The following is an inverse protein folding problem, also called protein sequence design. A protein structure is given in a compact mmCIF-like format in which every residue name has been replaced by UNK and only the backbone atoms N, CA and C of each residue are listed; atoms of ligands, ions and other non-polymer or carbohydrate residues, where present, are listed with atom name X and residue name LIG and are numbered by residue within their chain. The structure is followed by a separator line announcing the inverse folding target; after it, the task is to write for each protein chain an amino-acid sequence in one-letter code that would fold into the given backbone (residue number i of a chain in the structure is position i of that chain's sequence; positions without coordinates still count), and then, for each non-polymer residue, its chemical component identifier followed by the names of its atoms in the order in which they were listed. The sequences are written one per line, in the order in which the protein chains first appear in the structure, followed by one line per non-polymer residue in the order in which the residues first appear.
data_IF_684900735082
#
_entry.id   IF_684900735082
#
_cell.length_a   1.000
_cell.length_b   1.000
_cell.length_c   1.000
_cell.angle_alpha   90.00
_cell.angle_beta   90.00
_cell.angle_gamma   90.00
#
_symmetry.space_group_name_H-M   'P 1'
#
loop_
_entity.id
_entity.type
_entity.pdbx_description
1 polymer ?
#
# COMPACT_ATOMS: atom_id res chain seq x y z
N UNK A 1 -25.66 17.57 11.27
CA UNK A 1 -24.50 16.99 9.99
C UNK A 1 -25.60 17.17 8.84
N UNK A 2 -25.54 18.22 7.82
CA UNK A 2 -26.44 18.57 6.51
C UNK A 2 -25.98 17.56 5.99
N UNK A 3 -27.13 17.66 4.84
CA UNK A 3 -26.99 16.47 4.06
C UNK A 3 -25.87 16.52 2.86
N UNK A 4 -24.84 17.19 2.73
CA UNK A 4 -23.76 17.65 1.97
C UNK A 4 -22.76 17.14 2.48
N UNK A 5 -22.61 16.75 3.98
CA UNK A 5 -21.51 16.25 4.93
C UNK A 5 -21.57 14.87 4.43
N UNK A 6 -22.20 14.06 3.87
CA UNK A 6 -23.05 12.94 3.88
C UNK A 6 -22.60 12.64 2.16
N UNK A 7 -22.58 13.55 1.16
CA UNK A 7 -21.66 13.32 0.03
C UNK A 7 -20.87 12.49 -0.56
N UNK A 8 -20.37 11.56 -0.76
CA UNK A 8 -19.32 10.65 -1.29
C UNK A 8 -18.84 11.83 -2.36
N UNK A 9 -17.46 12.23 -2.28
CA UNK A 9 -16.55 13.03 -3.41
C UNK A 9 -16.48 12.77 -4.51
N UNK A 10 -17.61 12.57 -5.26
CA UNK A 10 -17.74 12.11 -6.55
C UNK A 10 -16.36 12.49 -7.99
N UNK A 11 -16.86 13.88 -7.61
CA UNK A 11 -15.89 14.84 -8.69
C UNK A 11 -14.67 14.54 -8.12
N UNK A 12 -14.23 14.80 -7.03
CA UNK A 12 -12.77 14.15 -6.79
C UNK A 12 -12.18 12.74 -6.88
N UNK A 13 -13.18 11.64 -6.83
CA UNK A 13 -12.85 10.67 -7.07
C UNK A 13 -12.53 10.44 -8.95
N UNK A 14 -13.35 10.80 -9.20
CA UNK A 14 -13.51 10.46 -11.02
C UNK A 14 -12.13 11.69 -11.28
N UNK A 15 -11.72 12.40 -10.75
CA UNK A 15 -10.56 13.15 -11.02
C UNK A 15 -9.55 12.38 -10.88
N UNK A 16 -9.38 11.79 -9.62
CA UNK A 16 -8.54 10.57 -9.76
C UNK A 16 -8.60 9.40 -10.68
N UNK A 17 -9.42 8.96 -11.18
CA UNK A 17 -10.03 7.94 -11.78
C UNK A 17 -9.18 8.02 -13.67
N UNK A 18 -10.02 9.45 -13.86
CA UNK A 18 -8.77 9.90 -15.03
C UNK A 18 -7.55 9.57 -14.57
N UNK A 19 -6.72 10.02 -13.77
CA UNK A 19 -5.24 9.86 -13.27
C UNK A 19 -4.84 8.72 -13.43
N UNK A 20 -6.08 8.02 -12.41
CA UNK A 20 -5.29 6.82 -12.75
C UNK A 20 -5.42 5.83 -14.04
N UNK A 21 -6.23 6.09 -14.53
CA UNK A 21 -6.71 5.48 -15.90
C UNK A 21 -5.01 5.89 -16.77
N UNK A 22 -4.80 7.22 -17.09
CA UNK A 22 -3.02 7.67 -17.49
C UNK A 22 -2.55 6.91 -17.09
N UNK A 23 -2.31 6.55 -15.32
CA UNK A 23 -1.16 5.97 -14.60
C UNK A 23 -1.03 4.98 -14.76
N UNK A 24 -1.60 3.61 -15.07
CA UNK A 24 -2.04 2.39 -15.47
C UNK A 24 -1.90 2.22 -16.90
N UNK A 25 -2.21 2.78 -17.68
CA UNK A 25 -1.49 3.03 -19.15
C UNK A 25 0.00 3.62 -19.02
N UNK A 26 0.45 4.64 -18.79
CA UNK A 26 1.80 4.64 -18.65
C UNK A 26 2.75 3.98 -18.16
N UNK A 27 2.50 2.78 -17.01
CA UNK A 27 3.02 1.80 -16.09
C UNK A 27 3.21 0.46 -17.03
N UNK A 28 1.97 -0.18 -17.67
CA UNK A 28 1.83 -1.00 -18.74
C UNK A 28 2.76 -0.94 -20.06
N UNK A 29 2.36 0.30 -20.36
CA UNK A 29 3.59 0.41 -21.13
C UNK A 29 5.05 0.77 -21.10
N UNK A 30 5.34 0.92 -20.19
CA UNK A 30 6.80 1.22 -19.75
C UNK A 30 7.40 -0.55 -19.42
N UNK A 31 6.73 -1.14 -18.75
CA UNK A 31 6.96 -2.11 -18.18
C UNK A 31 7.19 -2.94 -19.25
N UNK A 32 6.94 -3.04 -20.66
CA UNK A 32 6.81 -3.72 -21.67
C UNK A 32 5.65 -4.58 -21.91
N UNK A 33 4.44 -4.46 -21.01
CA UNK A 33 3.38 -5.78 -21.22
C UNK A 33 2.47 -5.18 -21.83
N UNK A 34 2.59 -3.94 -22.57
CA UNK A 34 1.70 -3.63 -23.76
C UNK A 34 1.61 -4.14 -24.71
N UNK A 35 2.81 -5.02 -25.35
CA UNK A 35 3.10 -5.32 -26.52
C UNK A 35 2.07 -7.13 -26.43
N UNK A 36 1.20 -7.01 -27.75
CA UNK A 36 0.43 -7.70 -27.96
C UNK A 36 -1.20 -7.62 -26.94
N UNK A 37 -1.29 -6.82 -26.07
CA UNK A 37 -2.33 -6.42 -25.12
C UNK A 37 -3.58 -5.79 -26.60
N UNK A 38 -4.43 -7.16 -26.64
CA UNK A 38 -5.87 -7.14 -26.90
C UNK A 38 -6.90 -5.98 -26.54
N UNK A 39 -7.70 -4.99 -27.00
CA UNK A 39 -8.69 -4.00 -26.82
C UNK A 39 -9.35 -4.07 -25.21
N UNK A 40 -9.74 -5.70 -25.11
CA UNK A 40 -10.16 -6.18 -23.71
C UNK A 40 -8.95 -6.17 -22.60
N UNK A 41 -7.86 -6.66 -23.19
CA UNK A 41 -6.56 -6.55 -22.03
C UNK A 41 -6.45 -4.85 -21.87
N UNK A 42 -6.77 -3.98 -22.45
CA UNK A 42 -6.43 -2.67 -22.34
C UNK A 42 -7.68 -1.97 -21.15
N UNK A 43 -8.78 -2.52 -21.76
CA UNK A 43 -10.23 -2.63 -20.67
C UNK A 43 -10.05 -2.85 -19.64
N UNK A 44 -9.47 -4.24 -19.24
CA UNK A 44 -9.53 -5.07 -17.74
C UNK A 44 -8.20 -4.18 -16.64
N UNK A 45 -7.24 -3.61 -17.99
CA UNK A 45 -6.39 -2.86 -16.76
C UNK A 45 -7.11 -1.51 -16.46
N UNK A 46 -7.56 -1.10 -17.59
CA UNK A 46 -8.05 0.66 -17.31
C UNK A 46 -9.12 0.31 -16.09
N UNK A 47 -10.13 -0.26 -16.48
CA UNK A 47 -11.55 -0.52 -15.82
C UNK A 47 -11.08 -0.90 -14.03
N UNK A 48 -9.85 -2.23 -14.22
CA UNK A 48 -9.14 -2.67 -13.07
C UNK A 48 -8.60 -1.49 -11.87
N UNK A 49 -8.02 -1.38 -12.50
CA UNK A 49 -6.78 0.08 -11.53
C UNK A 49 -7.58 1.42 -11.61
N UNK A 50 -8.05 1.89 -12.41
CA UNK A 50 -8.11 3.30 -12.72
C UNK A 50 -9.38 3.31 -11.19
N UNK A 51 -10.28 2.85 -10.84
CA UNK A 51 -11.52 3.13 -9.58
C UNK A 51 -10.54 3.28 -8.17
N UNK A 52 -9.29 2.33 -8.33
CA UNK A 52 -9.05 1.64 -7.57
C UNK A 52 -7.72 2.76 -6.87
N UNK A 53 -6.94 2.86 -8.13
CA UNK A 53 -6.01 4.67 -7.51
C UNK A 53 -6.74 5.39 -7.74
N UNK A 54 -8.23 6.30 -8.06
CA UNK A 54 -8.79 6.76 -7.71
C UNK A 54 -9.32 6.75 -6.17
N UNK A 55 -9.92 5.79 -6.09
CA UNK A 55 -9.81 5.38 -4.34
C UNK A 55 -8.87 5.86 -3.16
N UNK A 56 -7.74 4.94 -3.88
CA UNK A 56 -6.77 4.90 -2.58
C UNK A 56 -6.02 6.40 -2.53
N UNK A 57 -5.75 7.49 -3.42
CA UNK A 57 -5.22 8.45 -4.00
C UNK A 57 -6.66 9.81 -2.85
N UNK A 58 -7.94 9.28 -3.64
CA UNK A 58 -9.13 10.12 -2.99
C UNK A 58 -9.34 10.27 -1.58
N UNK A 59 -8.85 8.64 -1.05
CA UNK A 59 -8.99 8.38 0.80
C UNK A 59 -8.28 9.27 1.37
N UNK A 60 -6.83 9.54 0.94
CA UNK A 60 -5.69 10.13 1.33
C UNK A 60 -5.60 11.55 1.08
N UNK A 61 -6.74 12.07 0.75
CA UNK A 61 -6.95 13.41 1.15
C UNK A 61 -8.13 13.86 2.37
N UNK A 62 -7.88 14.25 3.50
CA UNK A 62 -8.28 14.51 4.82
C UNK A 62 -10.15 14.35 4.77
N UNK A 63 -10.53 15.67 3.31
CA UNK A 63 -11.88 16.00 3.16
C UNK A 63 -12.52 15.13 3.08
N UNK A 64 -12.25 14.21 2.10
CA UNK A 64 -12.99 13.45 1.25
C UNK A 64 -12.84 12.01 1.86
N UNK A 65 -11.98 11.50 2.67
CA UNK A 65 -12.22 10.78 3.41
C UNK A 65 -13.24 11.08 4.72
N UNK A 66 -13.14 11.62 4.87
CA UNK A 66 -14.36 11.86 6.59
C UNK A 66 -15.63 11.99 5.36
N UNK A 67 -15.98 12.07 4.23
CA UNK A 67 -16.95 12.09 3.54
C UNK A 67 -17.03 10.71 3.08
N UNK A 68 -16.29 9.74 2.88
CA UNK A 68 -16.49 8.48 2.80
C UNK A 68 -16.74 7.81 4.24
N UNK A 69 -16.46 8.18 5.06
CA UNK A 69 -16.79 7.75 6.64
C UNK A 69 -17.93 8.01 7.37
N UNK A 70 -17.79 9.15 7.02
CA UNK A 70 -19.85 9.33 7.40
C UNK A 70 -20.62 8.87 6.22
N UNK A 71 -20.42 8.84 5.09
CA UNK A 71 -21.70 7.31 4.53
C UNK A 71 -21.67 6.81 4.51
N UNK A 72 -20.65 6.23 5.18
CA UNK A 72 -20.18 4.27 5.59
C UNK A 72 -20.99 4.42 6.98
N UNK A 73 -20.91 5.44 8.01
CA UNK A 73 -21.98 5.51 9.29
C UNK A 73 -23.04 5.96 8.62
N UNK A 74 -23.27 6.06 7.51
CA UNK A 74 -24.84 6.93 7.73
C UNK A 74 -25.57 5.78 6.78
N UNK A 75 -24.83 4.77 5.87
CA UNK A 75 -25.87 3.83 5.14
C UNK A 75 -26.04 2.70 5.52
N UNK A 76 -27.42 1.88 5.45
CA UNK A 76 -27.73 0.31 6.01
C UNK A 76 -26.61 -0.34 5.32
N UNK A 77 -26.12 -0.57 4.49
CA UNK A 77 -25.47 -1.60 3.90
C UNK A 77 -24.19 -1.51 3.51
N UNK A 78 -22.92 -0.62 4.64
CA UNK A 78 -21.95 -0.05 4.18
C UNK A 78 -20.89 -1.38 3.51
N UNK A 79 -21.17 -2.29 4.35
CA UNK A 79 -20.41 -3.70 3.81
C UNK A 79 -20.27 -4.32 2.59
N UNK A 80 -21.65 -4.06 2.44
CA UNK A 80 -22.17 -4.81 0.47
C UNK A 80 -21.59 -3.86 -0.30
N UNK A 81 -21.74 -2.42 -0.18
CA UNK A 81 -21.29 -0.97 -1.08
C UNK A 81 -19.95 -1.54 -1.14
N UNK A 82 -18.85 -1.76 -0.07
CA UNK A 82 -17.46 -1.37 -0.25
C UNK A 82 -17.04 -3.07 -0.67
N UNK A 83 -17.64 -3.84 -0.08
CA UNK A 83 -16.58 -5.26 -0.42
C UNK A 83 -17.33 -5.72 -1.38
N UNK A 84 -18.73 -5.42 -1.54
CA UNK A 84 -19.00 -6.05 -3.21
C UNK A 84 -18.70 -5.37 -4.67
N UNK A 85 -18.70 -3.67 -4.04
CA UNK A 85 -17.72 -2.79 -5.04
C UNK A 85 -16.35 -3.56 -5.43
N UNK A 86 -15.53 -3.66 -4.74
CA UNK A 86 -14.10 -4.09 -5.19
C UNK A 86 -14.10 -5.54 -5.47
N UNK A 87 -15.09 -6.59 -5.34
CA UNK A 87 -15.40 -7.94 -5.38
C UNK A 87 -16.14 -7.70 -7.33
N UNK A 88 -16.58 -6.77 -7.63
CA UNK A 88 -17.30 -6.33 -9.01
C UNK A 88 -16.04 -6.16 -9.83
N UNK A 89 -15.51 -5.26 -9.23
CA UNK A 89 -14.28 -4.63 -10.17
C UNK A 89 -13.10 -5.82 -10.54
N UNK A 90 -12.66 -7.02 -9.51
CA UNK A 90 -12.45 -7.81 -9.35
C UNK A 90 -12.83 -9.03 -10.41
N UNK A 91 -14.26 -9.38 -10.37
CA UNK A 91 -15.20 -10.02 -11.57
C UNK A 91 -15.07 -9.14 -13.21
N UNK A 92 -14.84 -8.18 -13.12
CA UNK A 92 -14.62 -6.86 -14.44
C UNK A 92 -13.45 -8.09 -15.05
N UNK A 93 -12.28 -7.65 -14.28
CA UNK A 93 -10.99 -8.12 -14.71
C UNK A 93 -10.75 -9.12 -15.07
N UNK A 94 -11.39 -10.52 -14.18
CA UNK A 94 -10.99 -12.11 -14.52
C UNK A 94 -12.43 -11.84 -15.96
N UNK A 95 -13.18 -11.22 -16.12
CA UNK A 95 -13.83 -11.81 -17.26
C UNK A 95 -13.07 -10.65 -18.94
N UNK A 96 -12.83 -9.71 -18.48
CA UNK A 96 -11.92 -9.01 -19.79
C UNK A 96 -11.06 -9.91 -19.92
N UNK A 97 -10.12 -10.53 -19.23
CA UNK A 97 -9.15 -11.25 -19.13
C UNK A 97 -9.31 -12.60 -19.82
N UNK A 98 -10.56 -12.69 -19.65
CA UNK A 98 -10.68 -14.47 -19.75
C UNK A 98 -9.96 -15.70 -18.60
N UNK A 99 -9.64 -15.05 -17.71
CA UNK A 99 -9.18 -15.85 -16.61
C UNK A 99 -10.49 -16.01 -15.20
N UNK A 100 -11.49 -15.82 -15.98
CA UNK A 100 -12.47 -16.22 -14.88
C UNK A 100 -12.80 -17.41 -14.38
N UNK A 101 -12.55 -17.37 -12.63
CA UNK A 101 -12.46 -18.44 -11.76
C UNK A 101 -13.81 -17.55 -10.95
N UNK A 102 -14.90 -19.00 -11.02
CA UNK A 102 -16.51 -18.47 -10.28
C UNK A 102 -15.67 -18.54 -8.55
N UNK A 103 -15.00 -20.06 -8.02
CA UNK A 103 -14.90 -20.44 -7.33
C UNK A 103 -13.88 -18.93 -6.04
N UNK A 104 -12.72 -18.34 -7.17
CA UNK A 104 -11.52 -17.50 -6.40
C UNK A 104 -12.76 -16.14 -6.11
N UNK A 105 -13.15 -15.62 -7.53
CA UNK A 105 -14.35 -14.77 -7.15
C UNK A 105 -15.09 -14.76 -5.43
N UNK A 106 -15.49 -16.06 -5.39
CA UNK A 106 -16.51 -16.02 -4.16
C UNK A 106 -15.58 -16.26 -2.92
N UNK A 107 -14.73 -17.10 -3.41
CA UNK A 107 -13.53 -16.79 -1.71
C UNK A 107 -13.03 -14.73 -1.42
N UNK A 108 -12.64 -14.69 -2.67
CA UNK A 108 -12.61 -12.95 -2.51
C UNK A 108 -13.16 -12.28 -2.15
N UNK A 109 -14.84 -12.19 -2.61
CA UNK A 109 -15.72 -11.36 -2.27
C UNK A 109 -16.36 -11.62 -0.55
N UNK A 110 -16.58 -13.48 -0.49
CA UNK A 110 -16.70 -13.45 1.13
C UNK A 110 -15.71 -12.90 1.75
N UNK A 111 -13.96 -13.33 1.68
CA UNK A 111 -12.59 -12.94 2.30
C UNK A 111 -13.03 -11.26 2.68
N UNK A 112 -13.38 -10.67 1.77
CA UNK A 112 -13.07 -9.01 1.84
C UNK A 112 -14.42 -8.58 2.53
N UNK A 113 -15.71 -9.19 2.85
CA UNK A 113 -16.59 -9.34 3.42
C UNK A 113 -16.67 -9.25 5.06
N UNK A 114 -15.79 -10.60 4.66
CA UNK A 114 -15.29 -11.38 6.27
C UNK A 114 -14.20 -10.04 7.22
N UNK A 115 -13.45 -9.72 6.25
CA UNK A 115 -12.32 -8.92 6.97
C UNK A 115 -13.00 -7.27 7.28
N UNK A 116 -14.07 -6.70 6.67
CA UNK A 116 -14.66 -5.52 6.77
C UNK A 116 -15.52 -5.96 7.70
N UNK A 117 -16.52 -6.71 7.78
CA UNK A 117 -17.22 -7.03 9.04
C UNK A 117 -16.81 -7.41 10.24
N UNK A 118 -15.52 -8.07 10.28
CA UNK A 118 -15.05 -8.37 11.49
C UNK A 118 -14.36 -6.97 12.30
N UNK A 119 -13.64 -5.80 11.08
CA UNK A 119 -13.68 -4.58 11.52
C UNK A 119 -14.74 -3.89 12.25
N UNK A 120 -16.03 -4.05 11.44
CA UNK A 120 -16.91 -3.29 11.97
C UNK A 120 -17.31 -3.49 13.34
N UNK A 121 -17.28 -4.99 13.74
CA UNK A 121 -17.69 -5.44 15.24
C UNK A 121 -16.32 -4.63 16.17
N UNK A 122 -15.59 -4.48 15.49
CA UNK A 122 -14.52 -3.52 16.86
C UNK A 122 -15.22 -2.51 17.41
N UNK A 123 -14.83 -2.48 18.49
CA UNK A 123 -16.02 -0.88 19.31
C UNK A 123 -15.11 0.42 18.36
N UNK A 124 -16.19 1.08 18.09
CA UNK A 124 -15.78 2.16 17.40
C UNK A 124 -14.71 3.19 18.14
N UNK A 125 -13.67 3.87 17.69
CA UNK A 125 -12.94 4.98 18.02
C UNK A 125 -11.45 4.03 19.26
N UNK A 126 -12.13 3.20 19.74
CA UNK A 126 -10.95 2.00 20.39
C UNK A 126 -9.95 2.12 19.62
N UNK A 127 -9.01 3.12 21.00
CA UNK A 127 -7.23 2.43 20.89
C UNK A 127 -6.62 1.58 20.84
N UNK A 128 -5.44 1.43 20.19
CA UNK A 128 -4.70 -0.03 20.13
C UNK A 128 -4.97 -0.95 19.33
N UNK A 129 -4.41 -1.98 19.15
CA UNK A 129 -5.00 -3.18 18.20
C UNK A 129 -5.57 -3.82 19.13
N UNK A 130 -6.97 -4.83 18.54
CA UNK A 130 -7.12 -5.83 19.15
C UNK A 130 -6.89 -6.90 18.19
N UNK A 131 -7.39 -8.41 18.70
CA UNK A 131 -7.37 -10.11 17.93
C UNK A 131 -7.76 -9.89 17.02
N UNK A 132 -8.76 -8.89 17.13
CA UNK A 132 -9.43 -8.54 15.34
C UNK A 132 -8.85 -7.72 14.32
N UNK A 133 -8.30 -7.13 14.84
CA UNK A 133 -6.91 -6.33 13.72
C UNK A 133 -6.04 -6.98 13.52
N UNK A 134 -5.54 -7.85 14.55
CA UNK A 134 -4.31 -9.17 13.88
C UNK A 134 -4.60 -9.42 13.19
N UNK A 135 -6.01 -10.48 13.86
CA UNK A 135 -6.65 -11.49 12.50
C UNK A 135 -6.65 -11.23 11.08
N UNK A 136 -7.38 -9.79 11.21
CA UNK A 136 -7.64 -8.59 9.97
C UNK A 136 -6.60 -8.55 9.31
N UNK A 137 -5.40 -7.75 9.46
CA UNK A 137 -4.22 -7.93 9.28
C UNK A 137 -3.62 -8.45 8.48
N UNK A 138 -3.57 -10.01 9.63
CA UNK A 138 -3.00 -11.02 8.74
C UNK A 138 -3.58 -12.17 7.59
N UNK A 139 -4.68 -11.97 7.47
CA UNK A 139 -5.70 -12.34 6.68
C UNK A 139 -5.34 -11.43 5.48
N UNK A 140 -5.09 -10.08 5.51
CA UNK A 140 -5.25 -9.24 4.30
C UNK A 140 -3.64 -9.29 3.85
N UNK A 141 -2.70 -9.33 4.31
CA UNK A 141 -1.16 -8.94 4.41
C UNK A 141 -0.69 -10.16 3.97
N UNK A 142 -0.80 -11.67 4.68
CA UNK A 142 -0.16 -12.63 4.50
C UNK A 142 -0.11 -12.93 3.01
N UNK A 143 -1.55 -13.67 2.65
CA UNK A 143 -1.78 -14.01 1.36
C UNK A 143 -1.07 -13.13 0.19
N UNK A 144 -1.21 -11.84 0.93
CA UNK A 144 -0.39 -10.61 -0.49
C UNK A 144 1.10 -10.81 -0.27
N UNK A 145 1.84 -10.95 0.67
CA UNK A 145 3.31 -10.36 0.85
C UNK A 145 3.76 -12.15 0.41
N UNK A 146 2.65 -12.95 0.43
CA UNK A 146 3.68 -14.88 0.56
C UNK A 146 3.07 -14.74 -1.50
N UNK A 147 2.94 -14.10 -1.77
CA UNK A 147 2.35 -13.95 -3.24
C UNK A 147 1.83 -15.12 -3.55
N UNK A 148 0.85 -15.58 -2.69
CA UNK A 148 -0.21 -16.54 -2.85
C UNK A 148 -1.69 -16.08 -3.90
N UNK A 149 -1.25 -14.55 -3.88
CA UNK A 149 -2.20 -13.82 -4.41
C UNK A 149 -1.97 -13.93 -6.27
N UNK A 150 -0.68 -14.55 -6.67
CA UNK A 150 -0.67 -15.05 -8.25
C UNK A 150 -1.84 -16.47 -8.16
N UNK A 151 -2.01 -17.13 -7.36
CA UNK A 151 -2.64 -18.00 -7.24
C UNK A 151 -4.32 -17.73 -7.29
N UNK A 152 -4.47 -17.39 -6.69
CA UNK A 152 -5.63 -16.04 -6.99
C UNK A 152 -6.56 -15.35 -8.23
N UNK A 153 -5.16 -15.23 -8.97
CA UNK A 153 -5.24 -14.78 -9.77
C UNK A 153 -4.97 -13.33 -10.22
N UNK A 154 -4.78 -12.76 -11.35
CA UNK A 154 -5.00 -10.99 -10.87
C UNK A 154 -2.92 -10.63 -11.17
N UNK A 155 -2.87 -9.39 -10.68
CA UNK A 155 -1.29 -8.79 -10.63
C UNK A 155 -1.51 -8.35 -9.57
N UNK A 156 0.23 -8.30 -8.98
CA UNK A 156 0.27 -7.88 -7.41
C UNK A 156 0.06 -6.58 -7.21
N UNK A 157 0.36 -5.45 -8.53
CA UNK A 157 -0.03 -4.04 -7.56
C UNK A 157 -1.08 -3.92 -8.11
N UNK A 158 -2.21 -4.81 -8.56
CA UNK A 158 -3.58 -4.75 -8.70
C UNK A 158 -4.36 -4.84 -7.36
N UNK A 159 -3.76 -5.92 -6.67
CA UNK A 159 -3.91 -6.48 -5.51
C UNK A 159 -3.55 -5.42 -4.43
N UNK A 160 -2.17 -5.19 -4.59
CA UNK A 160 -1.28 -3.76 -3.39
C UNK A 160 -2.40 -3.07 -3.42
N UNK A 161 -3.03 -2.31 -4.31
CA UNK A 161 -3.59 -0.84 -4.43
C UNK A 161 -5.14 -1.15 -3.90
N UNK A 162 -5.74 -3.13 -4.15
CA UNK A 162 -7.09 -2.91 -3.54
C UNK A 162 -7.18 -2.98 -2.29
N UNK A 163 -6.18 -4.37 -1.47
CA UNK A 163 -6.02 -4.20 -0.33
C UNK A 163 -5.63 -3.36 0.63
N UNK A 164 -5.31 -1.80 -0.21
CA UNK A 164 -4.38 -0.81 0.53
C UNK A 164 -6.19 -0.33 0.87
N UNK A 165 -6.83 0.37 -0.25
CA UNK A 165 -8.35 0.55 -0.56
C UNK A 165 -9.17 0.23 1.05
N UNK A 166 -9.30 -1.25 0.52
CA UNK A 166 -10.09 -1.95 2.07
C UNK A 166 -9.58 -1.36 3.30
N UNK A 167 -8.29 -1.59 3.14
CA UNK A 167 -7.62 -1.34 4.76
C UNK A 167 -7.87 0.10 5.08
N UNK A 168 -7.92 1.11 4.50
CA UNK A 168 -8.22 2.30 4.76
C UNK A 168 -10.29 2.32 4.53
N UNK A 169 -10.91 1.77 4.35
CA UNK A 169 -12.02 1.43 4.24
C UNK A 169 -12.57 1.17 5.76
N UNK A 170 -11.51 0.04 5.64
CA UNK A 170 -12.17 -0.86 7.32
C UNK A 170 -11.57 -0.43 8.47
N UNK A 171 -10.05 -0.18 8.67
CA UNK A 171 -9.40 0.64 9.71
C UNK A 171 -9.67 2.18 10.10
N UNK A 172 -10.23 2.87 8.98
CA UNK A 172 -10.69 4.44 9.65
C UNK A 172 -12.21 4.27 9.28
N UNK A 173 -12.80 3.85 7.99
CA UNK A 173 -13.55 4.11 7.90
C UNK A 173 -15.26 3.74 8.85
N UNK A 174 -14.33 2.31 8.53
CA UNK A 174 -15.59 1.49 9.74
C UNK A 174 -15.44 1.00 11.02
N UNK A 175 -14.01 0.69 11.32
CA UNK A 175 -13.55 0.29 12.96
C UNK A 175 -13.43 2.18 13.78
N UNK A 176 -12.91 3.50 12.88
CA UNK A 176 -12.20 4.21 13.12
C UNK A 176 -11.09 4.39 13.92
N UNK A 177 -10.23 3.94 13.85
CA UNK A 177 -8.55 3.46 14.64
C UNK A 177 -8.38 5.08 14.64
N UNK A 178 -8.30 5.68 15.88
CA UNK A 178 -8.17 6.89 16.45
C UNK A 178 -6.86 7.46 15.71
N UNK A 179 -6.24 8.53 15.26
CA UNK A 179 -5.40 9.06 14.50
C UNK A 179 -4.73 8.41 13.25
N UNK A 180 -5.73 7.85 12.67
CA UNK A 180 -5.48 6.84 11.81
C UNK A 180 -4.53 7.53 10.84
N UNK A 181 -2.94 7.41 10.59
CA UNK A 181 -2.14 8.11 9.62
C UNK A 181 -2.02 8.39 7.79
N UNK A 182 -3.08 7.72 7.50
CA UNK A 182 -3.43 7.49 6.46
C UNK A 182 -3.85 9.18 5.51
N UNK A 183 -2.72 10.07 5.14
CA UNK A 183 -2.68 11.44 4.33
C UNK A 183 -1.56 11.31 3.36
N UNK A 184 -2.20 11.47 2.37
CA UNK A 184 -1.39 11.72 1.02
C UNK A 184 -1.26 12.85 0.53
N UNK A 185 -2.01 13.96 0.97
CA UNK A 185 -1.34 15.36 0.91
C UNK A 185 0.16 16.16 1.40
N UNK A 186 0.72 16.46 0.62
CA UNK A 186 2.59 16.70 0.64
C UNK A 186 2.09 17.96 1.44
N UNK A 187 2.73 17.83 3.22
CA UNK A 187 3.61 19.37 3.59
C UNK A 187 5.03 18.95 3.18
N UNK A 188 5.71 20.25 3.29
CA UNK A 188 7.07 20.57 3.31
C UNK A 188 7.82 19.21 4.31
N UNK A 189 7.15 19.54 5.52
CA UNK A 189 8.01 18.70 6.54
C UNK A 189 7.90 17.51 5.96
N UNK A 190 6.58 16.63 5.45
CA UNK A 190 6.90 15.30 5.00
C UNK A 190 8.03 15.22 3.90
N UNK A 191 8.34 15.82 2.76
CA UNK A 191 9.63 16.02 1.97
C UNK A 191 10.46 15.95 2.94
N UNK A 192 10.76 16.89 3.33
CA UNK A 192 12.10 17.14 4.30
C UNK A 192 12.05 16.36 5.37
N UNK A 193 11.67 15.11 5.55
CA UNK A 193 11.83 14.09 6.72
C UNK A 193 12.58 13.24 5.85
N UNK A 194 11.52 12.92 4.90
CA UNK A 194 11.68 11.75 3.65
C UNK A 194 13.38 12.18 2.83
N UNK A 195 13.28 13.23 2.83
CA UNK A 195 14.91 13.35 2.18
C UNK A 195 15.92 13.20 3.44
N UNK A 196 15.76 13.58 4.04
CA UNK A 196 16.71 13.32 5.27
C UNK A 196 17.07 12.00 5.65
N UNK A 197 15.54 11.07 6.06
CA UNK A 197 15.72 9.80 6.40
C UNK A 197 16.26 8.72 5.49
N UNK A 198 16.20 9.19 3.78
CA UNK A 198 16.72 8.68 2.62
C UNK A 198 18.35 8.61 3.02
N UNK A 199 18.64 10.24 3.12
CA UNK A 199 20.27 10.06 2.91
C UNK A 199 20.64 9.19 4.14
N UNK A 200 20.11 10.10 5.36
CA UNK A 200 20.92 8.92 6.90
C UNK A 200 20.87 7.57 6.22
N UNK A 201 19.93 7.54 5.82
CA UNK A 201 19.81 5.72 5.59
C UNK A 201 20.72 5.08 4.51
N UNK A 202 20.71 5.66 3.07
CA UNK A 202 22.05 5.73 2.36
C UNK A 202 22.93 5.89 2.62
N UNK A 203 23.77 6.59 3.19
CA UNK A 203 24.65 6.68 4.12
C UNK A 203 25.44 5.88 5.07
N UNK A 204 24.56 5.01 5.39
CA UNK A 204 24.73 3.91 6.39
C UNK A 204 24.83 2.38 5.36
N UNK A 205 23.74 2.48 4.69
CA UNK A 205 23.49 0.83 3.82
C UNK A 205 24.33 1.08 2.43
N UNK A 206 24.35 2.01 1.75
CA UNK A 206 25.36 1.87 0.44
C UNK A 206 27.10 1.33 1.07
N UNK A 207 27.57 1.80 1.85
CA UNK A 207 28.51 1.36 2.18
C UNK A 207 28.96 0.10 2.71
N UNK A 208 27.72 -0.70 3.50
CA UNK A 208 27.59 -2.07 4.46
C UNK A 208 27.14 -3.10 2.74
N UNK A 209 25.97 -2.51 1.89
CA UNK A 209 25.74 -3.37 0.55
C UNK A 209 26.83 -3.49 -0.22
N UNK A 210 27.50 -2.75 -0.61
CA UNK A 210 28.64 -2.77 -1.36
C UNK A 210 29.83 -3.29 -0.43
N UNK A 211 30.11 -3.60 0.52
CA UNK A 211 31.14 -4.42 1.15
C UNK A 211 30.47 -5.84 1.35
N UNK A 212 29.28 -6.47 1.16
CA UNK A 212 29.12 -7.47 1.72
C UNK A 212 28.38 -7.95 0.32
N UNK A 213 28.85 -7.34 -0.62
CA UNK A 213 28.42 -7.82 -2.10
C UNK A 213 26.51 -8.06 -2.40
N UNK A 214 26.02 -7.02 -1.80
CA UNK A 214 24.81 -7.32 -1.86
C UNK A 214 24.10 -5.71 -2.88
N UNK A 215 25.19 -5.00 -3.10
CA UNK A 215 25.01 -3.87 -3.91
C UNK A 215 26.13 -3.75 -4.95
N UNK A 216 25.72 -3.50 -6.19
CA UNK A 216 27.16 -3.26 -6.64
C UNK A 216 26.80 -1.70 -7.97
N UNK A 217 28.19 -1.53 -8.41
CA UNK A 217 28.52 -0.14 -9.01
C UNK A 217 29.70 -0.03 -9.24
N UNK A 218 29.66 0.58 -10.65
CA UNK A 218 28.47 1.28 -11.53
C UNK A 218 27.38 0.31 -11.98
N UNK A 219 26.14 1.17 -11.90
CA UNK A 219 24.86 0.96 -12.96
C UNK A 219 25.10 0.03 -13.73
N UNK A 220 24.51 -1.53 -14.18
CA UNK A 220 24.49 -1.77 -15.18
C UNK A 220 24.33 -1.02 -16.60
N UNK A 221 22.87 -0.08 -16.63
CA UNK A 221 22.84 0.81 -17.57
C UNK A 221 22.91 2.47 -17.00
N UNK A 222 23.07 2.95 -17.87
CA UNK A 222 23.02 4.49 -17.51
C UNK A 222 21.81 4.99 -17.05
N UNK A 223 21.56 5.77 -15.61
CA UNK A 223 20.64 6.20 -15.54
C UNK A 223 19.71 7.43 -16.32
N UNK A 224 18.19 6.70 -16.25
CA UNK A 224 17.53 7.86 -17.19
C UNK A 224 16.45 8.35 -16.40
N UNK A 225 16.50 9.43 -16.20
CA UNK A 225 15.77 10.26 -15.52
C UNK A 225 14.07 10.04 -15.79
N UNK A 226 13.07 9.59 -16.83
CA UNK A 226 12.01 9.29 -17.58
C UNK A 226 11.45 8.17 -16.86
N UNK A 227 12.60 7.24 -17.14
CA UNK A 227 12.38 5.66 -16.17
C UNK A 227 12.23 5.84 -14.54
N UNK A 228 13.26 6.44 -13.97
CA UNK A 228 13.41 6.63 -12.90
C UNK A 228 12.23 7.46 -12.03
N UNK A 229 11.45 8.40 -12.34
CA UNK A 229 10.33 9.34 -12.35
C UNK A 229 9.01 8.46 -12.56
N UNK A 230 9.00 7.17 -13.73
CA UNK A 230 7.93 6.43 -13.73
C UNK A 230 8.21 5.33 -13.00
N UNK A 231 9.27 4.68 -12.37
CA UNK A 231 9.42 3.83 -11.60
C UNK A 231 9.40 4.21 -9.84
N UNK A 232 9.06 5.62 -9.95
CA UNK A 232 9.44 6.46 -8.53
C UNK A 232 7.03 6.47 -8.29
N UNK A 233 6.61 6.26 -9.68
CA UNK A 233 5.37 6.57 -9.31
C UNK A 233 5.01 5.02 -8.85
N UNK A 234 5.36 3.90 -9.84
CA UNK A 234 5.26 2.80 -9.66
C UNK A 234 5.30 2.01 -8.45
N UNK A 235 6.28 2.01 -7.87
CA UNK A 235 6.41 1.44 -6.43
C UNK A 235 5.85 2.47 -5.14
N UNK A 236 5.73 3.78 -5.66
CA UNK A 236 5.12 4.51 -4.12
C UNK A 236 3.62 4.17 -4.43
N UNK A 237 2.98 4.25 -5.87
CA UNK A 237 1.36 3.60 -5.50
C UNK A 237 1.18 2.04 -4.73
N UNK A 238 1.97 0.95 -5.53
CA UNK A 238 1.83 -0.25 -5.56
C UNK A 238 2.61 -1.11 -4.45
N UNK A 239 3.61 -0.24 -4.32
CA UNK A 239 4.86 -0.76 -3.28
C UNK A 239 4.85 -0.28 -1.73
N UNK A 240 5.08 1.24 -1.88
CA UNK A 240 5.23 1.88 -0.80
C UNK A 240 4.61 2.00 -0.09
N UNK A 241 3.20 2.30 -0.60
CA UNK A 241 1.79 3.11 0.23
C UNK A 241 1.09 1.67 0.63
N UNK A 242 1.13 0.79 -0.01
CA UNK A 242 1.01 -0.61 0.74
C UNK A 242 1.09 -1.27 1.88
N UNK A 243 2.80 -0.64 2.12
CA UNK A 243 3.21 -1.48 2.70
C UNK A 243 3.33 -0.60 4.13
N UNK A 244 3.62 0.88 3.79
CA UNK A 244 3.96 1.75 4.73
C UNK A 244 2.65 1.68 5.51
N UNK A 245 1.37 1.38 5.03
CA UNK A 245 -0.30 1.07 5.16
C UNK A 245 -0.27 0.33 6.58
N UNK A 246 0.23 -0.90 5.88
CA UNK A 246 0.33 -2.09 6.64
C UNK A 246 0.82 -1.99 7.57
N UNK A 247 2.35 -1.61 7.90
CA UNK A 247 3.18 -1.83 8.50
C UNK A 247 3.08 -0.36 9.71
N UNK A 248 3.27 0.84 9.15
CA UNK A 248 3.09 2.00 9.79
C UNK A 248 1.68 2.37 10.33
N UNK A 249 1.01 2.42 9.59
CA UNK A 249 -0.40 3.06 9.39
C UNK A 249 -1.05 2.14 10.80
N UNK A 250 -1.29 1.05 10.07
CA UNK A 250 -1.72 0.09 11.00
C UNK A 250 -1.15 -0.61 12.41
N UNK A 251 -0.12 -1.47 11.93
CA UNK A 251 0.35 -2.25 13.17
C UNK A 251 1.43 -1.25 13.93
N UNK A 252 2.41 -0.64 13.49
CA UNK A 252 3.25 0.26 14.52
C UNK A 252 2.27 1.04 15.60
N UNK A 253 1.33 1.61 14.47
CA UNK A 253 0.30 3.04 15.25
C UNK A 253 -0.43 2.33 16.49
N UNK A 254 -1.06 0.68 15.74
CA UNK A 254 -1.71 0.28 16.85
C UNK A 254 -1.19 -0.19 18.40
N UNK A 255 0.22 -0.26 17.98
CA UNK A 255 0.81 -1.04 19.11
C UNK A 255 1.60 0.29 19.56
N UNK A 256 1.52 1.15 19.44
CA UNK A 256 1.94 2.63 20.12
C UNK A 256 0.83 3.07 21.16
N UNK A 257 -0.57 2.82 20.19
CA UNK A 257 -1.74 3.13 20.85
C UNK A 257 -2.00 1.91 22.11
N UNK A 258 -1.52 1.31 22.61
CA UNK A 258 -1.17 0.16 23.11
C UNK A 258 -0.87 0.51 24.31
N UNK A 259 0.21 1.19 23.81
CA UNK A 259 1.26 1.79 25.04
C UNK A 259 2.67 1.13 24.78
N UNK A 260 3.26 1.00 25.93
CA UNK A 260 4.71 0.32 25.59
C UNK A 260 6.07 1.54 25.51
N UNK A 261 7.41 0.77 25.21
CA UNK A 261 8.39 1.94 24.96
C UNK A 261 8.14 1.90 23.39
N UNK A 262 7.60 3.16 22.74
CA UNK A 262 7.97 3.27 21.31
C UNK A 262 9.02 2.76 20.63
N UNK A 263 10.23 2.77 20.96
CA UNK A 263 11.67 2.43 20.34
C UNK A 263 11.28 0.84 20.11
N UNK A 264 10.44 -0.27 21.34
CA UNK A 264 10.71 -1.02 20.89
C UNK A 264 9.75 -1.53 20.09
N UNK A 265 8.27 -0.99 19.96
CA UNK A 265 7.30 -0.74 19.14
C UNK A 265 7.86 -0.92 17.30
N UNK A 266 9.00 -0.05 17.17
CA UNK A 266 9.50 0.79 16.27
C UNK A 266 10.44 -0.97 15.68
N UNK A 267 11.49 -1.21 16.59
CA UNK A 267 12.31 -2.30 16.31
C UNK A 267 11.27 -3.47 16.02
N UNK A 268 10.42 -3.96 16.59
CA UNK A 268 9.55 -4.79 16.30
C UNK A 268 8.66 -4.98 14.96
N UNK A 269 8.18 -3.89 14.83
CA UNK A 269 7.65 -3.79 13.22
C UNK A 269 8.35 -3.87 12.22
N UNK A 270 10.11 -3.26 12.50
CA UNK A 270 11.16 -3.14 11.92
C UNK A 270 11.27 -4.34 11.31
N UNK A 271 11.34 -5.43 12.33
CA UNK A 271 11.79 -7.12 12.46
C UNK A 271 11.11 -7.52 11.55
N UNK A 272 10.13 -7.35 12.09
CA UNK A 272 8.55 -8.22 10.65
C UNK A 272 8.70 -7.75 9.23
N UNK A 273 9.28 -6.19 9.39
CA UNK A 273 8.75 -5.82 8.20
C UNK A 273 10.28 -6.64 6.98
N UNK A 274 11.35 -6.95 7.80
CA UNK A 274 12.57 -7.11 7.13
C UNK A 274 12.24 -8.80 6.82
N UNK A 275 11.70 -9.31 7.82
CA UNK A 275 10.85 -10.76 7.56
C UNK A 275 9.86 -11.06 6.05
N UNK A 276 9.45 -10.31 5.86
CA UNK A 276 8.69 -10.16 4.98
C UNK A 276 9.47 -10.26 3.30
N UNK A 277 10.48 -9.84 3.18
CA UNK A 277 11.56 -9.77 2.43
C UNK A 277 12.09 -11.40 2.17
N UNK A 278 12.48 -12.20 3.16
CA UNK A 278 13.21 -13.35 3.14
C UNK A 278 12.40 -14.35 1.88
N UNK A 279 11.34 -14.41 1.23
CA UNK A 279 11.07 -14.71 0.15
C UNK A 279 11.34 -14.26 -1.10
N UNK A 280 11.94 -13.23 -1.13
CA UNK A 280 12.12 -11.85 -2.26
C UNK A 280 13.11 -12.62 -3.04
N UNK A 281 14.35 -13.79 -2.55
CA UNK A 281 15.77 -14.03 -3.06
C UNK A 281 15.96 -15.45 -2.82
N UNK A 282 16.72 -16.35 -3.48
CA UNK A 282 17.00 -17.52 -2.99
C UNK A 282 18.01 -18.04 -2.34
N UNK A 283 19.45 -17.71 -2.41
CA UNK A 283 20.50 -18.06 -1.39
C UNK A 283 20.14 -17.59 -0.32
N UNK A 284 20.43 -18.64 1.00
CA UNK A 284 20.34 -18.31 2.41
C UNK A 284 21.47 -16.77 2.81
N UNK A 285 22.61 -16.76 2.41
CA UNK A 285 23.67 -15.24 2.39
C UNK A 285 22.54 -14.12 2.33
N UNK A 286 22.08 -14.44 0.66
CA UNK A 286 21.27 -13.12 0.26
C UNK A 286 19.82 -13.05 1.00
N UNK A 287 19.48 -13.61 1.25
CA UNK A 287 18.10 -13.49 2.22
C UNK A 287 18.44 -13.15 3.77
N UNK A 288 19.61 -13.74 4.32
CA UNK A 288 19.97 -13.23 5.47
C UNK A 288 20.03 -11.56 5.09
N UNK A 289 21.19 -10.94 4.56
CA UNK A 289 21.74 -9.75 4.66
C UNK A 289 20.61 -8.82 3.60
N UNK A 290 19.61 -9.70 2.80
CA UNK A 290 18.44 -8.83 2.54
C UNK A 290 17.15 -8.38 3.62
N UNK A 291 17.20 -9.61 4.45
CA UNK A 291 15.85 -9.38 5.61
C UNK A 291 16.73 -8.06 6.75
N UNK A 292 18.14 -8.31 6.70
CA UNK A 292 18.96 -7.45 7.65
C UNK A 292 18.67 -5.69 7.40
N UNK A 293 18.86 -5.88 6.01
CA UNK A 293 19.24 -4.65 5.29
C UNK A 293 17.29 -3.65 5.05
N UNK A 294 16.89 -4.90 4.74
CA UNK A 294 14.89 -4.43 4.99
C UNK A 294 15.11 -3.85 6.44
N UNK A 295 15.38 -4.89 7.26
CA UNK A 295 14.46 -4.76 9.13
C UNK A 295 15.46 -2.88 8.98
N UNK A 296 16.50 -2.70 8.91
CA UNK A 296 17.64 -0.90 9.43
C UNK A 296 16.16 -0.43 8.46
N UNK A 297 16.13 -0.32 6.81
CA UNK A 297 15.05 0.39 6.13
C UNK A 297 14.03 0.84 6.64
N UNK A 298 13.25 -0.47 7.64
CA UNK A 298 12.10 -0.70 8.12
C UNK A 298 11.64 0.38 9.50
N UNK A 299 13.42 0.43 9.68
CA UNK A 299 13.90 1.44 11.23
C UNK A 299 13.39 3.43 10.73
N UNK A 300 14.32 3.46 9.37
CA UNK A 300 14.59 4.86 8.67
C UNK A 300 12.82 4.68 8.57
N UNK A 301 11.52 3.81 7.75
CA UNK A 301 10.78 4.30 7.31
C UNK A 301 9.76 4.77 8.62
N UNK A 302 9.47 3.88 10.01
CA UNK A 302 9.47 3.94 10.83
C UNK A 302 9.50 5.27 11.60
N UNK A 303 10.99 5.80 11.32
CA UNK A 303 11.09 6.97 12.07
C UNK A 303 10.86 8.39 11.22
N UNK A 304 10.83 8.05 10.15
CA UNK A 304 10.39 9.29 9.41
C UNK A 304 8.66 9.31 9.47
N UNK A 305 8.26 8.20 9.17
CA UNK A 305 6.58 8.46 9.75
C UNK A 305 6.19 8.91 11.15
N UNK A 306 6.96 8.42 12.09
CA UNK A 306 6.67 9.15 13.73
C UNK A 306 7.21 10.88 13.43
N UNK A 307 8.37 11.13 13.13
CA UNK A 307 8.89 12.53 12.14
C UNK A 307 7.99 13.44 12.23
N UNK A 308 7.20 12.62 10.84
CA UNK A 308 5.95 13.72 10.35
C UNK A 308 4.75 13.97 11.30
N UNK A 309 4.71 13.21 12.58
CA UNK A 309 3.73 12.95 12.94
C UNK A 309 2.39 12.26 12.66
N UNK A 310 3.20 10.91 12.58
CA UNK A 310 2.57 9.67 12.32
C UNK A 310 1.69 10.06 10.66
N UNK A 311 2.37 10.33 9.64
CA UNK A 311 1.69 10.13 8.47
C UNK A 311 2.40 9.66 7.79
N UNK A 312 1.94 8.67 6.60
CA UNK A 312 2.41 7.92 5.91
C UNK A 312 3.25 8.26 4.75
N UNK A 313 3.06 9.23 4.65
CA UNK A 313 3.37 10.32 3.52
C UNK A 313 5.05 10.06 3.44
N UNK A 314 5.62 10.41 4.29
CA UNK A 314 6.94 11.06 4.79
C UNK A 314 7.57 9.33 4.70
N UNK A 315 7.19 8.05 5.12
CA UNK A 315 7.50 6.66 5.14
C UNK A 315 7.59 6.34 3.47
N UNK A 316 6.47 6.55 2.82
CA UNK A 316 6.09 5.85 1.44
C UNK A 316 7.05 6.71 0.93
N UNK A 317 7.01 8.10 0.54
CA UNK A 317 7.91 8.98 0.45
C UNK A 317 9.90 7.65 0.47
N UNK A 318 9.64 8.23 1.68
CA UNK A 318 11.80 7.68 2.13
C UNK A 318 11.52 6.16 1.70
N UNK A 319 10.60 5.40 1.63
CA UNK A 319 10.47 4.28 1.10
C UNK A 319 10.92 4.28 -0.77
N UNK A 320 9.96 4.90 -1.23
CA UNK A 320 10.46 4.80 -2.50
C UNK A 320 11.34 5.59 -3.25
N UNK A 321 11.99 6.53 -2.46
CA UNK A 321 13.43 6.98 -2.97
C UNK A 321 14.54 6.13 -2.61
N UNK A 322 14.03 4.88 -2.01
CA UNK A 322 15.44 3.92 -1.27
C UNK A 322 15.06 3.01 -2.44
N UNK A 323 13.97 2.60 -3.09
CA UNK A 323 14.19 1.55 -3.89
C UNK A 323 14.37 1.99 -5.50
N UNK A 324 13.98 2.99 -5.27
CA UNK A 324 14.31 3.64 -6.82
C UNK A 324 16.05 4.12 -6.94
N UNK A 325 16.11 4.83 -5.78
CA UNK A 325 18.18 4.43 -5.81
C UNK A 325 18.95 3.64 -6.20
N UNK A 326 18.31 2.43 -5.72
CA UNK A 326 19.08 1.19 -5.61
C UNK A 326 18.27 0.54 -7.14
N UNK A 327 17.49 0.39 -7.28
CA UNK A 327 16.96 -0.05 -8.58
C UNK A 327 17.47 1.04 -10.30
N UNK A 328 17.67 2.00 -9.77
CA UNK A 328 18.46 3.34 -10.65
C UNK A 328 20.04 3.38 -10.61
N UNK A 329 20.54 3.10 -9.49
CA UNK A 329 22.11 2.84 -9.67
C UNK A 329 22.73 1.98 -8.92
N UNK A 330 22.19 0.76 -8.50
CA UNK A 330 22.76 0.06 -7.32
C UNK A 330 22.51 -1.39 -8.05
N UNK A 331 22.33 -1.56 -8.96
CA UNK A 331 21.69 -3.08 -9.06
C UNK A 331 22.71 -3.76 -9.70
#
# INVERSE_FOLDING_TARGET
MSTEARQVPWLLYLVFVVIGAGVAVILTVVEGDAEGMTPAGWAAVIIGFAPLIGAQLALGIPSAAQKVQAWLQATRRPLLHTGLGVAVIWLVVQLLSGKFDPYMTVVVGLGLLAALGALRQVQRGQRGLTWVDVAVWLLLWIPFDLRWIYDLGGDYNWWSIAISVIAVIGWYGLRELPEFGYRLVPHWRDIAIAVIATAVFAAIVIPIGLAIDFLTWPPSEPPQLLRSLLLFVGIFLTVSIPEELFFRGILLHGLDQMGGRKWVNLLMVSFFFGLMHWNNVDDLTTKIAYTALATLAGVFYGWAYRRSGNNILAAAITHTLVDVIWATFLQ
#
